data_IF_998314033711
#
_entry.id   IF_998314033711
#
_cell.length_a   1.000
_cell.length_b   1.000
_cell.length_c   1.000
_cell.angle_alpha   90.00
_cell.angle_beta   90.00
_cell.angle_gamma   90.00
#
_symmetry.space_group_name_H-M   'P 1'
#
loop_
_entity.id
_entity.type
_entity.pdbx_description
1 polymer ?
#
# COMPACT_ATOMS: atom_id res chain seq x y z
N UNK A 1 -9.26 2.44 12.64
CA UNK A 1 -7.85 2.18 12.44
C UNK A 1 -8.21 1.62 10.73
N UNK A 2 -6.73 2.09 10.42
CA UNK A 2 -6.85 1.49 9.21
C UNK A 2 -5.53 0.92 9.01
N UNK A 3 -5.54 -0.03 8.08
CA UNK A 3 -4.58 -0.73 7.50
C UNK A 3 -4.29 -0.14 5.61
N UNK A 4 -3.40 0.62 5.33
CA UNK A 4 -2.68 1.21 4.20
C UNK A 4 -2.37 0.23 3.10
N UNK A 5 -2.27 0.18 2.31
CA UNK A 5 -1.88 -0.64 1.12
C UNK A 5 -1.45 0.34 0.20
N UNK A 6 -0.38 0.42 0.08
CA UNK A 6 0.16 1.09 -1.33
C UNK A 6 0.35 0.74 -2.72
N UNK A 7 -0.83 1.02 -3.02
CA UNK A 7 -0.74 0.57 -5.08
C UNK A 7 0.30 1.66 -6.11
N UNK A 8 1.26 2.55 -5.59
CA UNK A 8 1.63 2.97 -6.09
C UNK A 8 0.93 4.32 -6.97
N UNK A 9 1.21 5.00 -7.81
CA UNK A 9 0.48 6.48 -8.84
C UNK A 9 0.52 6.04 -10.11
N UNK A 10 -0.14 6.59 -10.88
CA UNK A 10 0.07 6.69 -12.17
C UNK A 10 0.64 8.16 -12.64
N UNK A 11 1.36 7.07 -13.75
CA UNK A 11 2.66 8.57 -14.10
C UNK A 11 1.86 9.03 -15.38
N UNK A 12 1.85 9.88 -15.76
CA UNK A 12 1.87 11.01 -17.13
C UNK A 12 3.27 11.58 -17.42
N UNK A 13 3.41 11.52 -18.44
CA UNK A 13 5.07 11.79 -19.52
C UNK A 13 6.12 11.67 -18.04
N UNK A 14 5.93 10.23 -17.20
CA UNK A 14 7.27 10.06 -15.81
C UNK A 14 6.90 10.96 -14.97
N UNK A 15 6.00 11.93 -14.74
CA UNK A 15 5.62 12.28 -13.50
C UNK A 15 4.18 11.82 -12.70
N UNK A 16 4.46 11.55 -11.58
CA UNK A 16 3.13 11.38 -10.89
C UNK A 16 2.32 12.18 -11.01
N UNK A 17 0.50 11.75 -11.70
CA UNK A 17 -0.29 12.33 -12.26
C UNK A 17 -1.59 12.53 -11.09
N UNK A 18 -2.64 13.83 -10.68
CA UNK A 18 -3.90 13.47 -10.54
C UNK A 18 -4.58 13.81 -11.58
N UNK A 19 -4.52 13.62 -12.69
CA UNK A 19 -5.85 13.43 -13.40
C UNK A 19 -6.94 12.41 -13.24
N UNK A 20 -8.29 12.87 -13.28
CA UNK A 20 -9.19 11.84 -12.26
C UNK A 20 -9.28 10.88 -13.85
N UNK A 21 -9.01 10.59 -14.69
CA UNK A 21 -9.56 10.10 -15.53
C UNK A 21 -8.08 8.83 -15.99
N UNK A 22 -7.19 9.18 -15.56
CA UNK A 22 -5.59 8.32 -15.49
C UNK A 22 -5.90 7.39 -14.50
N UNK A 23 -6.17 8.14 -13.33
CA UNK A 23 -6.17 7.67 -11.79
C UNK A 23 -7.30 6.56 -12.06
N UNK A 24 -8.69 7.14 -12.66
CA UNK A 24 -9.43 6.22 -12.46
C UNK A 24 -9.13 4.61 -13.04
N UNK A 25 -8.30 5.08 -14.31
CA UNK A 25 -7.76 3.52 -14.96
C UNK A 25 -6.88 2.74 -14.76
N UNK A 26 -6.07 3.99 -13.58
CA UNK A 26 -5.00 2.78 -13.13
C UNK A 26 -5.78 2.17 -11.99
N UNK A 27 -6.26 2.76 -11.10
CA UNK A 27 -7.29 2.18 -9.96
C UNK A 27 -8.26 0.39 -10.37
N UNK A 28 -8.80 0.99 -11.31
CA UNK A 28 -9.43 -0.23 -12.13
C UNK A 28 -8.98 -1.24 -12.90
N UNK A 29 -7.79 -0.83 -13.17
CA UNK A 29 -6.88 -1.73 -14.35
C UNK A 29 -6.14 -3.13 -12.90
N UNK A 30 -6.45 -4.22 -13.79
CA UNK A 30 -5.43 -4.96 -13.00
C UNK A 30 -4.20 -5.32 -13.05
N UNK A 31 -3.47 -5.29 -11.76
CA UNK A 31 -1.96 -5.42 -12.02
C UNK A 31 -1.26 -6.69 -12.70
N UNK A 32 -0.26 -6.08 -12.89
CA UNK A 32 0.54 -7.31 -14.01
C UNK A 32 2.04 -7.67 -13.86
N UNK A 33 2.33 -8.46 -13.59
CA UNK A 33 4.18 -9.22 -14.02
C UNK A 33 4.89 -8.82 -12.37
N UNK A 34 5.44 -7.74 -12.15
CA UNK A 34 6.22 -7.80 -10.93
C UNK A 34 5.05 -6.95 -10.27
N UNK A 35 4.56 -6.31 -10.46
CA UNK A 35 3.78 -5.00 -9.33
C UNK A 35 2.63 -5.91 -9.13
N UNK A 36 2.16 -7.00 -9.71
CA UNK A 36 1.13 -8.23 -9.18
C UNK A 36 1.61 -8.52 -8.04
N UNK A 37 3.42 -9.21 -7.68
CA UNK A 37 3.83 -9.56 -6.88
C UNK A 37 3.67 -9.11 -5.60
N UNK A 38 4.33 -8.24 -5.99
CA UNK A 38 4.50 -7.07 -5.27
C UNK A 38 3.14 -6.72 -4.20
N UNK A 39 2.33 -6.23 -4.99
CA UNK A 39 0.84 -6.25 -4.16
C UNK A 39 0.49 -7.73 -3.62
N UNK A 40 0.64 -9.16 -4.26
CA UNK A 40 0.07 -9.54 -3.19
C UNK A 40 1.20 -10.43 -2.29
N UNK A 41 2.52 -9.79 -1.83
CA UNK A 41 3.40 -10.28 -1.15
C UNK A 41 2.77 -9.15 0.24
N UNK A 42 2.81 -7.98 -0.41
CA UNK A 42 2.52 -6.61 0.58
C UNK A 42 0.47 -7.13 1.47
N UNK A 43 0.06 -7.51 0.60
CA UNK A 43 -1.45 -8.27 0.99
C UNK A 43 -1.07 -8.86 2.70
N UNK A 44 -0.66 -10.06 1.69
CA UNK A 44 0.05 -11.00 3.04
C UNK A 44 0.71 -10.66 4.33
N UNK A 45 1.68 -9.83 4.61
CA UNK A 45 1.94 -8.81 5.24
C UNK A 45 1.08 -7.86 6.11
N UNK A 46 -0.20 -6.96 5.24
CA UNK A 46 -0.97 -6.54 6.04
C UNK A 46 -1.95 -7.34 6.48
N UNK A 47 -2.36 -8.60 6.21
CA UNK A 47 -3.16 -9.62 6.71
C UNK A 47 -2.24 -10.13 8.43
N UNK A 48 -0.98 -10.73 8.42
CA UNK A 48 -0.08 -10.79 9.61
C UNK A 48 -0.53 -9.75 10.53
N UNK A 49 -0.42 -8.01 10.05
CA UNK A 49 -0.30 -7.05 10.62
C UNK A 49 -1.74 -7.03 11.42
N UNK A 50 -2.99 -7.52 10.83
CA UNK A 50 -4.30 -7.38 11.29
C UNK A 50 -4.19 -8.44 12.52
N UNK A 51 -3.57 -9.70 12.13
CA UNK A 51 -3.40 -10.60 12.95
C UNK A 51 -2.88 -9.94 14.42
N UNK A 52 -2.09 -9.63 14.00
CA UNK A 52 -1.13 -8.93 15.34
C UNK A 52 -1.50 -7.80 16.39
N UNK A 53 -2.83 -7.22 15.29
CA UNK A 53 -3.14 -5.74 15.72
C UNK A 53 -4.78 -6.70 16.86
N UNK A 54 -5.14 -7.84 16.24
CA UNK A 54 -6.34 -8.50 17.41
C UNK A 54 -5.32 -8.81 18.66
N UNK A 55 -4.21 -9.79 18.57
CA UNK A 55 -3.28 -10.22 19.26
C UNK A 55 -2.25 -9.52 20.24
N UNK A 56 -2.01 -8.62 20.21
CA UNK A 56 -0.92 -7.85 20.90
C UNK A 56 -1.51 -6.13 20.88
N UNK A 57 -2.55 -5.81 20.14
CA UNK A 57 -3.11 -4.46 20.54
C UNK A 57 -2.57 -3.50 19.01
N UNK A 58 -2.96 -2.40 18.92
CA UNK A 58 -2.95 -1.80 17.84
C UNK A 58 -1.23 -0.88 17.90
N UNK A 59 -1.01 -0.67 19.10
CA UNK A 59 0.12 0.35 19.44
C UNK A 59 1.33 -0.76 18.88
N UNK A 60 1.70 -1.70 19.56
CA UNK A 60 2.61 -2.72 19.02
C UNK A 60 2.92 -3.12 17.45
N UNK A 61 1.39 -3.82 16.94
CA UNK A 61 1.31 -4.21 15.73
C UNK A 61 2.10 -2.82 15.04
N UNK A 62 1.75 -1.95 14.87
CA UNK A 62 1.83 -0.47 14.34
C UNK A 62 2.93 0.01 14.34
N UNK A 63 3.99 0.03 15.20
CA UNK A 63 5.22 -0.01 15.38
C UNK A 63 6.22 -1.26 14.75
N UNK A 64 5.59 -2.31 14.78
CA UNK A 64 6.04 -3.61 14.36
C UNK A 64 6.06 -3.65 12.76
N UNK A 65 4.79 -3.42 11.88
CA UNK A 65 4.59 -3.34 10.47
C UNK A 65 4.88 -2.46 9.86
N UNK A 66 5.15 -0.74 10.20
CA UNK A 66 5.34 0.31 9.60
C UNK A 66 6.76 1.04 9.22
N UNK A 67 7.71 -0.30 10.12
CA UNK A 67 9.03 0.20 10.20
C UNK A 67 9.79 -0.28 8.00
N UNK A 68 8.76 -0.90 7.77
CA UNK A 68 9.05 -1.30 6.53
C UNK A 68 8.45 -0.04 5.05
N UNK A 69 7.97 0.75 5.38
CA UNK A 69 6.91 1.21 4.29
C UNK A 69 8.17 2.13 3.71
N UNK A 70 8.05 2.84 2.82
CA UNK A 70 8.96 3.16 1.09
C UNK A 70 9.50 4.39 2.06
N UNK A 71 10.54 4.73 2.02
CA UNK A 71 10.95 5.95 2.13
C UNK A 71 10.13 7.21 1.83
N UNK A 72 8.92 8.00 2.01
CA UNK A 72 8.66 9.06 1.76
C UNK A 72 7.19 9.04 1.47
N UNK A 73 6.64 8.09 1.98
CA UNK A 73 4.92 8.28 2.54
C UNK A 73 4.99 9.10 3.39
N UNK A 74 4.13 11.04 3.54
CA UNK A 74 4.15 11.57 4.86
C UNK A 74 3.22 10.95 5.52
N UNK A 75 3.78 11.43 6.82
CA UNK A 75 3.20 10.82 7.71
C UNK A 75 1.86 11.40 7.91
N UNK A 76 0.68 11.49 8.11
CA UNK A 76 -0.65 11.93 8.04
C UNK A 76 -0.58 11.94 9.11
#
# INVERSE_FOLDING_TARGET
MRVRIGIGRPLDGGEPTRDPDLVADYVLANPVGEERATLEETTRHAADAVEAIVAEGFDRASSRFNRRGPEGSPAA
#
